data_IF_348297682045
#
_entry.id   IF_348297682045
#
_cell.length_a   1.000
_cell.length_b   1.000
_cell.length_c   1.000
_cell.angle_alpha   90.00
_cell.angle_beta   90.00
_cell.angle_gamma   90.00
#
_symmetry.space_group_name_H-M   'P 1'
#
loop_
_entity.id
_entity.type
_entity.pdbx_description
1 polymer ?
#
# COMPACT_ATOMS: atom_id res chain seq x y z
N UNK A 1 -14.39 7.38 9.02
CA UNK A 1 -13.72 8.83 9.13
C UNK A 1 -14.87 9.61 9.63
N UNK A 2 -14.09 10.56 10.98
CA UNK A 2 -15.16 11.84 11.28
C UNK A 2 -15.36 12.98 10.58
N UNK A 3 -16.61 13.15 10.31
CA UNK A 3 -17.07 14.71 9.53
C UNK A 3 -16.88 15.31 10.53
N UNK A 4 -15.45 15.77 10.29
CA UNK A 4 -15.29 17.39 10.83
C UNK A 4 -15.58 18.36 9.93
N UNK A 5 -16.53 18.44 9.53
CA UNK A 5 -17.29 19.59 8.27
C UNK A 5 -17.05 21.22 8.35
N UNK A 6 -16.04 21.76 8.96
CA UNK A 6 -15.70 23.18 9.02
C UNK A 6 -13.74 23.02 9.35
N UNK A 7 -13.23 21.85 8.72
CA UNK A 7 -11.57 22.37 9.33
C UNK A 7 -11.18 23.07 7.81
N UNK A 8 -10.69 24.60 8.07
CA UNK A 8 -10.49 25.58 7.59
C UNK A 8 -8.91 25.22 6.49
N UNK A 9 -8.11 24.09 7.59
CA UNK A 9 -7.13 23.92 6.67
C UNK A 9 -6.63 22.42 7.79
N UNK A 10 -5.52 21.54 7.17
CA UNK A 10 -4.91 20.44 7.43
C UNK A 10 -3.42 20.50 6.83
N UNK A 11 -2.84 20.08 7.80
CA UNK A 11 -1.40 19.61 8.08
C UNK A 11 -0.77 18.18 7.52
N UNK A 12 -0.20 18.13 6.65
CA UNK A 12 0.13 17.06 6.38
C UNK A 12 1.84 16.70 6.32
N UNK A 13 2.16 15.44 7.31
CA UNK A 13 3.31 15.02 7.81
C UNK A 13 3.59 14.12 6.87
N UNK A 14 4.82 14.39 6.13
CA UNK A 14 5.08 13.77 4.83
C UNK A 14 4.42 13.15 3.76
N UNK A 15 4.42 13.28 2.52
CA UNK A 15 4.19 12.82 1.20
C UNK A 15 3.19 11.57 1.55
N UNK A 16 1.45 11.43 1.63
CA UNK A 16 0.85 10.75 1.46
C UNK A 16 1.58 9.43 0.10
N UNK A 17 1.26 8.29 0.25
CA UNK A 17 1.55 7.38 -1.09
C UNK A 17 1.23 7.30 -1.93
N UNK A 18 -0.42 7.98 -2.29
CA UNK A 18 -1.34 7.91 -3.32
C UNK A 18 -1.70 9.24 -3.47
N UNK A 19 -2.08 9.93 -5.17
CA UNK A 19 -2.83 10.56 -4.49
C UNK A 19 -4.10 11.12 -4.64
N UNK A 20 -5.22 9.23 -4.40
CA UNK A 20 -6.02 9.55 -4.08
C UNK A 20 -6.02 9.60 -2.58
N UNK A 21 -5.35 9.62 -1.71
CA UNK A 21 -4.97 9.48 -0.46
C UNK A 21 -5.19 10.85 -0.08
N UNK A 22 -4.18 11.70 -1.20
CA UNK A 22 -3.91 13.42 -0.92
C UNK A 22 -5.31 13.62 -1.12
N UNK A 23 -6.19 13.73 -2.23
CA UNK A 23 -7.71 14.34 -2.46
C UNK A 23 -8.58 14.19 -1.60
N UNK A 24 -8.15 12.63 -0.47
CA UNK A 24 -9.25 11.96 0.69
C UNK A 24 -8.74 13.77 1.55
N UNK A 25 -7.69 13.93 1.94
CA UNK A 25 -7.42 14.49 3.08
C UNK A 25 -7.52 15.52 2.86
N UNK A 26 -7.44 16.24 1.70
CA UNK A 26 -7.56 17.15 0.90
C UNK A 26 -9.11 18.14 1.19
N UNK A 27 -9.79 17.07 0.82
CA UNK A 27 -11.53 16.87 1.05
C UNK A 27 -12.16 16.87 2.34
N UNK A 28 -11.42 17.03 3.13
CA UNK A 28 -11.81 17.44 4.52
C UNK A 28 -11.18 18.66 5.20
N UNK A 29 -10.78 19.69 4.26
CA UNK A 29 -10.48 21.16 4.58
C UNK A 29 -11.90 22.07 3.81
N UNK A 30 -11.28 23.15 3.60
CA UNK A 30 -12.60 24.44 2.97
C UNK A 30 -13.97 24.14 3.65
N UNK A 31 -14.40 25.42 3.62
CA UNK A 31 -16.04 25.55 3.77
C UNK A 31 -16.65 25.76 2.19
N UNK A 32 -17.75 25.83 2.53
CA UNK A 32 -18.74 26.36 1.31
C UNK A 32 -18.33 26.81 0.36
N UNK A 33 -17.63 28.18 1.00
CA UNK A 33 -16.83 29.50 0.33
C UNK A 33 -15.62 29.57 0.03
N UNK A 34 -14.80 29.00 0.73
CA UNK A 34 -13.38 28.37 1.13
C UNK A 34 -13.10 27.63 0.43
N UNK A 35 -11.59 27.86 -0.71
CA UNK A 35 -11.21 26.73 -1.18
C UNK A 35 -10.12 25.89 0.13
N UNK A 36 -9.97 23.92 -0.53
CA UNK A 36 -9.50 23.42 0.95
C UNK A 36 -7.97 23.90 0.70
N UNK A 37 -7.55 23.77 2.30
CA UNK A 37 -5.89 24.26 2.14
C UNK A 37 -5.18 23.69 2.71
N UNK A 38 -4.43 22.58 2.04
CA UNK A 38 -3.09 21.86 2.54
C UNK A 38 -2.12 22.32 2.61
N UNK A 39 -1.58 21.90 4.25
CA UNK A 39 0.40 22.40 4.08
C UNK A 39 0.74 20.76 4.17
N UNK A 40 2.53 20.76 3.69
CA UNK A 40 2.96 20.02 3.76
C UNK A 40 4.06 20.17 4.73
N UNK A 41 4.44 19.40 5.92
CA UNK A 41 5.19 19.40 6.52
C UNK A 41 6.76 18.43 6.36
N UNK A 42 7.79 18.33 5.18
CA UNK A 42 8.69 17.15 4.44
C UNK A 42 9.47 17.22 6.01
N UNK A 43 9.32 15.30 6.92
CA UNK A 43 10.83 15.37 7.70
C UNK A 43 11.85 15.07 6.80
N UNK A 44 13.06 16.18 6.22
CA UNK A 44 14.44 15.56 5.45
C UNK A 44 15.24 15.75 6.46
N UNK A 45 16.10 14.94 6.21
CA UNK A 45 17.25 15.56 6.95
C UNK A 45 18.26 16.12 6.20
N UNK A 46 18.96 16.89 6.66
CA UNK A 46 19.78 17.64 6.47
C UNK A 46 21.13 17.21 5.99
N UNK A 47 21.74 17.08 4.74
CA UNK A 47 22.92 16.40 4.33
C UNK A 47 23.82 16.77 5.16
N UNK A 48 24.86 15.71 5.37
CA UNK A 48 26.38 16.50 5.97
C UNK A 48 27.41 16.24 4.83
N UNK A 49 28.29 16.68 5.04
CA UNK A 49 29.46 16.35 4.08
C UNK A 49 29.83 14.83 3.64
N UNK A 50 29.65 13.84 4.77
CA UNK A 50 29.88 12.12 4.32
C UNK A 50 28.50 12.07 4.13
N UNK A 51 27.82 12.45 4.16
CA UNK A 51 26.60 11.83 3.32
C UNK A 51 26.51 11.15 2.16
N UNK A 52 25.88 9.83 1.83
CA UNK A 52 25.87 9.17 0.52
C UNK A 52 25.12 10.24 -0.36
N UNK A 53 25.68 10.21 -1.57
CA UNK A 53 24.42 11.18 -3.08
C UNK A 53 23.44 10.71 -2.62
N UNK A 54 22.62 8.95 -2.57
CA UNK A 54 21.11 8.67 -2.86
C UNK A 54 20.53 9.43 -1.48
N UNK A 55 21.05 9.69 -0.37
CA UNK A 55 20.69 10.20 0.97
C UNK A 55 20.34 11.99 0.76
N UNK A 56 21.37 12.67 -0.13
CA UNK A 56 21.14 14.25 -0.01
C UNK A 56 20.06 14.71 -0.58
N UNK A 57 19.05 13.69 -1.70
CA UNK A 57 18.37 13.66 -2.70
C UNK A 57 16.70 13.64 -1.39
N UNK A 58 16.10 14.60 -1.46
CA UNK A 58 14.55 14.78 -0.48
C UNK A 58 13.67 14.49 -1.21
N UNK A 59 13.63 12.84 -0.78
CA UNK A 59 12.86 11.61 -1.59
C UNK A 59 11.24 12.25 -1.14
N UNK A 60 11.31 12.64 0.30
CA UNK A 60 9.61 12.76 0.68
C UNK A 60 8.95 14.03 -0.06
N UNK A 61 10.25 15.24 -0.23
CA UNK A 61 9.75 16.36 -1.00
C UNK A 61 9.46 16.12 -2.26
N UNK A 62 10.63 15.21 -3.29
CA UNK A 62 9.94 14.62 -4.05
C UNK A 62 8.83 13.95 -4.82
N UNK A 63 8.48 13.37 -3.86
CA UNK A 63 7.22 12.15 -3.79
C UNK A 63 5.72 13.26 -3.28
N UNK A 64 5.81 14.56 -2.69
CA UNK A 64 5.04 15.33 -2.43
C UNK A 64 4.62 16.09 -3.58
N UNK A 65 5.46 16.84 -4.18
CA UNK A 65 5.53 17.22 -5.65
C UNK A 65 5.09 16.61 -6.64
N UNK A 66 5.19 15.63 -6.96
CA UNK A 66 4.83 14.45 -7.62
C UNK A 66 3.35 14.50 -7.66
N UNK A 67 2.75 13.99 -6.11
CA UNK A 67 1.38 14.01 -6.37
C UNK A 67 0.40 15.15 -6.68
N UNK A 68 1.02 16.11 -6.12
CA UNK A 68 0.71 17.42 -6.40
C UNK A 68 0.33 17.96 -7.96
N UNK A 69 1.66 17.61 -8.81
CA UNK A 69 1.59 17.96 -10.37
C UNK A 69 0.93 16.48 -11.71
N UNK A 70 0.94 15.43 -10.77
CA UNK A 70 0.02 14.52 -10.84
C UNK A 70 -1.65 15.12 -11.07
N UNK A 71 -1.85 15.11 -10.26
CA UNK A 71 -3.12 15.74 -9.88
C UNK A 71 -3.54 17.13 -10.96
N UNK A 72 -2.39 17.97 -10.68
CA UNK A 72 -2.38 19.37 -11.30
C UNK A 72 -2.55 19.10 -12.64
N UNK A 73 -1.53 18.36 -13.89
CA UNK A 73 -1.60 18.67 -15.12
C UNK A 73 -2.34 17.54 -15.28
N UNK A 74 -2.44 15.93 -14.93
CA UNK A 74 -2.86 15.02 -15.50
C UNK A 74 -4.46 14.69 -14.95
N UNK A 75 -4.91 15.06 -13.79
CA UNK A 75 -6.08 14.92 -12.93
C UNK A 75 -5.91 13.44 -13.00
N UNK A 76 -4.68 12.92 -13.31
CA UNK A 76 -4.52 11.55 -12.69
C UNK A 76 -4.31 11.38 -11.19
N UNK A 77 -5.02 9.69 -10.88
CA UNK A 77 -5.19 9.39 -9.89
C UNK A 77 -4.97 7.68 -9.97
N UNK A 78 -4.67 6.97 -8.80
CA UNK A 78 -4.24 5.46 -8.94
C UNK A 78 -5.56 4.80 -9.86
N UNK A 79 -5.49 4.06 -10.98
CA UNK A 79 -6.51 3.11 -11.69
C UNK A 79 -6.66 2.10 -10.38
N UNK A 80 -7.94 1.59 -10.38
CA UNK A 80 -8.30 0.32 -9.32
C UNK A 80 -7.37 -0.49 -10.37
N UNK A 81 -7.17 -1.46 -10.05
CA UNK A 81 -6.32 -3.02 -10.02
C UNK A 81 -7.50 -3.93 -10.60
N UNK A 82 -7.38 -3.88 -11.70
CA UNK A 82 -8.46 -4.03 -12.49
C UNK A 82 -7.88 -5.97 -13.27
N UNK A 83 -6.96 -6.10 -12.98
CA UNK A 83 -6.11 -7.09 -13.36
C UNK A 83 -6.38 -8.35 -12.50
N UNK A 84 -6.48 -7.98 -11.17
CA UNK A 84 -7.08 -9.08 -9.74
C UNK A 84 -8.35 -9.66 -10.16
N UNK A 85 -8.89 -10.82 -9.67
CA UNK A 85 -9.70 -11.26 -9.70
C UNK A 85 -10.56 -11.21 -8.42
N UNK A 86 -11.48 -10.35 -7.82
CA UNK A 86 -12.10 -9.99 -6.76
C UNK A 86 -12.82 -10.45 -6.05
N UNK A 87 -12.57 -12.04 -5.84
CA UNK A 87 -13.88 -13.27 -5.35
C UNK A 87 -14.06 -12.94 -4.11
N UNK A 88 -13.55 -12.05 -2.61
CA UNK A 88 -13.79 -11.89 -1.97
C UNK A 88 -15.11 -10.40 -1.92
N UNK A 89 -14.85 -9.62 -2.91
CA UNK A 89 -15.54 -8.09 -3.26
C UNK A 89 -17.07 -8.99 -3.84
N UNK A 90 -17.03 -10.34 -4.74
CA UNK A 90 -17.68 -10.62 -5.38
C UNK A 90 -18.64 -11.22 -4.58
N UNK A 91 -18.23 -12.12 -3.28
CA UNK A 91 -19.33 -12.73 -2.61
C UNK A 91 -20.03 -11.68 -1.22
N UNK A 92 -18.89 -10.45 -0.87
CA UNK A 92 -20.01 -9.16 -0.34
C UNK A 92 -21.08 -8.76 -1.09
N UNK A 93 -20.70 -8.33 -2.39
CA UNK A 93 -21.37 -8.18 -3.07
C UNK A 93 -23.01 -9.27 -3.53
N UNK A 94 -22.22 -10.19 -3.60
CA UNK A 94 -23.57 -11.08 -4.32
C UNK A 94 -24.70 -11.29 -2.61
N UNK A 95 -23.85 -11.42 -1.69
CA UNK A 95 -25.05 -11.42 -0.11
C UNK A 95 -25.30 -9.68 -0.09
N UNK A 96 -24.94 -9.03 -0.41
CA UNK A 96 -25.51 -7.74 -0.38
C UNK A 96 -26.69 -7.26 -1.20
N UNK A 97 -26.22 -8.38 -2.18
CA UNK A 97 -27.42 -7.67 -3.48
C UNK A 97 -28.15 -8.93 -3.03
N UNK A 98 -28.58 -9.81 -2.36
CA UNK A 98 -29.81 -10.67 -1.73
C UNK A 98 -30.30 -9.81 -0.28
N UNK A 99 -29.63 -9.59 0.39
CA UNK A 99 -29.65 -9.29 1.13
C UNK A 99 -30.80 -7.88 1.10
N UNK A 100 -30.57 -6.68 0.35
CA UNK A 100 -31.45 -5.43 -0.51
C UNK A 100 -32.40 -6.24 -1.27
N UNK A 101 -32.55 -7.01 -1.95
CA UNK A 101 -33.92 -7.82 -2.93
C UNK A 101 -34.42 -8.46 -2.35
N UNK A 102 -34.17 -9.09 -1.22
CA UNK A 102 -35.10 -10.60 -1.26
C UNK A 102 -34.43 -11.51 -1.98
N UNK A 103 -35.66 -12.09 -2.58
CA UNK A 103 -35.49 -13.47 -3.43
C UNK A 103 -35.29 -13.35 -5.11
N UNK A 104 -34.16 -13.63 -5.80
CA UNK A 104 -34.20 -13.56 -6.90
C UNK A 104 -33.36 -14.57 -7.86
N UNK A 105 -34.21 -15.18 -8.75
CA UNK A 105 -33.54 -16.04 -9.40
C UNK A 105 -32.04 -15.97 -9.51
N UNK A 106 -31.72 -17.08 -9.81
CA UNK A 106 -29.76 -17.34 -10.12
C UNK A 106 -29.20 -16.41 -11.35
N UNK A 107 -30.02 -16.34 -12.09
CA UNK A 107 -29.99 -15.78 -13.54
C UNK A 107 -30.03 -13.98 -13.09
N UNK A 108 -30.91 -13.83 -12.14
CA UNK A 108 -31.09 -12.39 -11.79
C UNK A 108 -30.30 -11.59 -11.32
N UNK A 109 -29.83 -12.53 -10.16
CA UNK A 109 -28.54 -12.07 -9.15
C UNK A 109 -27.58 -12.53 -10.47
N UNK A 110 -26.89 -13.38 -10.82
CA UNK A 110 -26.12 -13.03 -11.94
C UNK A 110 -25.70 -11.65 -12.64
N UNK A 111 -26.93 -11.46 -13.51
CA UNK A 111 -26.93 -10.30 -14.20
C UNK A 111 -26.56 -8.57 -13.24
N UNK A 112 -27.56 -8.81 -12.63
CA UNK A 112 -27.12 -7.32 -11.36
C UNK A 112 -25.74 -7.57 -10.63
N UNK A 113 -25.18 -8.68 -10.52
CA UNK A 113 -23.82 -8.60 -9.51
C UNK A 113 -22.62 -8.61 -10.75
N UNK A 114 -22.59 -9.29 -12.03
CA UNK A 114 -21.79 -9.59 -12.69
C UNK A 114 -21.54 -8.58 -13.56
N UNK A 115 -22.99 -7.62 -14.19
CA UNK A 115 -22.58 -6.45 -14.30
C UNK A 115 -21.81 -5.33 -14.00
N UNK A 116 -21.04 -5.17 -13.07
CA UNK A 116 -20.36 -3.87 -12.52
C UNK A 116 -18.86 -4.53 -13.04
N UNK A 117 -18.69 -3.19 -13.46
CA UNK A 117 -17.24 -3.38 -14.25
C UNK A 117 -15.96 -4.24 -13.76
N UNK A 118 -16.44 -3.75 -12.09
CA UNK A 118 -15.23 -4.31 -11.88
C UNK A 118 -15.45 -6.12 -11.74
N UNK A 119 -16.43 -6.63 -11.89
CA UNK A 119 -16.47 -8.07 -11.85
C UNK A 119 -16.39 -8.35 -13.80
N UNK A 120 -16.25 -8.00 -15.02
CA UNK A 120 -15.95 -8.05 -15.79
C UNK A 120 -15.14 -9.18 -16.20
N UNK A 121 -13.99 -9.52 -15.84
CA UNK A 121 -13.15 -10.74 -15.55
C UNK A 121 -13.96 -11.88 -14.77
N UNK A 122 -14.46 -12.15 -14.43
CA UNK A 122 -15.17 -13.15 -13.71
C UNK A 122 -16.10 -13.82 -14.77
N UNK A 123 -16.30 -15.24 -14.73
CA UNK A 123 -17.07 -16.08 -15.43
C UNK A 123 -18.39 -16.21 -15.07
N UNK A 124 -19.37 -16.80 -15.57
CA UNK A 124 -20.74 -17.19 -15.53
C UNK A 124 -20.19 -18.40 -14.21
N UNK A 125 -19.58 -19.28 -15.35
CA UNK A 125 -18.82 -21.04 -14.25
C UNK A 125 -18.42 -20.41 -13.29
N UNK A 126 -17.09 -19.87 -13.13
CA UNK A 126 -16.62 -18.82 -11.62
C UNK A 126 -17.61 -19.00 -10.48
N UNK A 127 -18.82 -17.87 -11.39
CA UNK A 127 -19.82 -17.39 -10.12
C UNK A 127 -20.90 -18.50 -9.82
N UNK A 128 -20.89 -19.45 -10.73
CA UNK A 128 -21.84 -20.96 -10.36
C UNK A 128 -21.33 -21.63 -9.50
N UNK A 129 -19.69 -21.62 -9.36
CA UNK A 129 -19.04 -22.26 -8.37
C UNK A 129 -19.37 -21.55 -7.36
N UNK A 130 -18.99 -20.51 -6.81
CA UNK A 130 -19.36 -19.41 -5.76
C UNK A 130 -20.52 -19.68 -5.32
N UNK A 131 -21.50 -19.64 -5.69
CA UNK A 131 -23.10 -19.39 -5.45
C UNK A 131 -23.71 -20.92 -5.03
N UNK A 132 -22.60 -22.25 -5.58
CA UNK A 132 -22.99 -23.56 -5.09
C UNK A 132 -22.26 -23.76 -3.65
N UNK A 133 -20.97 -23.09 -3.13
CA UNK A 133 -20.28 -23.11 -2.43
C UNK A 133 -21.19 -22.43 -1.01
N UNK A 134 -21.87 -21.29 -1.55
CA UNK A 134 -22.48 -20.00 -0.32
C UNK A 134 -23.88 -21.32 0.03
N UNK A 135 -24.63 -21.70 -0.64
CA UNK A 135 -25.30 -22.90 -0.57
C UNK A 135 -25.16 -23.78 -0.03
N UNK A 136 -23.91 -24.56 -0.17
CA UNK A 136 -23.48 -25.57 0.51
C UNK A 136 -23.47 -25.29 2.53
N UNK A 137 -22.68 -24.14 2.36
CA UNK A 137 -22.41 -23.26 3.78
C UNK A 137 -23.69 -22.63 4.26
N UNK A 138 -24.43 -22.68 3.80
CA UNK A 138 -26.10 -21.82 4.37
C UNK A 138 -25.88 -20.53 4.47
N UNK A 139 -24.75 -20.12 3.89
CA UNK A 139 -25.27 -18.70 3.54
C UNK A 139 -26.17 -18.12 2.61
N UNK A 140 -26.73 -18.83 1.48
CA UNK A 140 -27.61 -18.60 0.65
C UNK A 140 -28.52 -20.03 0.71
N UNK A 141 -29.83 -19.64 0.51
CA UNK A 141 -30.87 -20.47 0.50
C UNK A 141 -31.30 -20.46 -0.86
N UNK A 142 -31.86 -22.23 -1.04
CA UNK A 142 -32.78 -22.32 -2.19
C UNK A 142 -34.11 -22.32 -2.24
N UNK A 143 -35.61 -20.88 -2.50
CA UNK A 143 -36.53 -21.69 -2.58
C UNK A 143 -36.96 -22.68 -3.30
N UNK A 144 -38.66 -23.06 -2.50
CA UNK A 144 -39.50 -23.95 -3.80
C UNK A 144 -39.35 -23.59 -5.01
N UNK A 145 -39.67 -22.43 -5.46
CA UNK A 145 -39.92 -21.93 -6.84
C UNK A 145 -38.22 -21.57 -7.16
N UNK A 146 -37.47 -21.94 -6.78
CA UNK A 146 -35.83 -22.42 -7.05
C UNK A 146 -35.39 -20.58 -7.17
N UNK A 147 -35.95 -19.73 -6.72
CA UNK A 147 -34.88 -18.50 -5.79
C UNK A 147 -34.08 -18.98 -5.19
N UNK A 148 -33.23 -17.67 -4.92
CA UNK A 148 -32.09 -17.79 -4.08
C UNK A 148 -32.35 -16.52 -2.76
N UNK A 149 -32.21 -16.82 -1.85
CA UNK A 149 -32.54 -16.03 -0.17
C UNK A 149 -31.09 -15.85 0.44
N UNK A 150 -31.23 -15.20 1.22
CA UNK A 150 -29.70 -15.33 2.17
C UNK A 150 -30.54 -16.53 3.21
N UNK A 151 -29.50 -17.05 3.70
CA UNK A 151 -29.84 -18.26 4.63
C UNK A 151 -29.26 -17.80 6.01
N UNK A 152 -29.75 -19.06 7.14
CA UNK A 152 -29.61 -18.70 8.57
C UNK A 152 -27.85 -18.32 8.82
N UNK A 153 -27.24 -18.67 7.98
CA UNK A 153 -25.71 -18.78 8.37
C UNK A 153 -25.44 -17.53 7.70
N UNK A 154 -26.11 -17.09 6.26
CA UNK A 154 -26.03 -15.78 5.97
C UNK A 154 -26.42 -14.67 6.85
N UNK A 155 -27.25 -14.86 7.36
CA UNK A 155 -28.34 -13.72 7.80
C UNK A 155 -27.06 -13.18 9.15
N UNK A 156 -26.51 -14.02 9.88
CA UNK A 156 -25.51 -13.81 10.77
C UNK A 156 -24.29 -12.89 10.75
N UNK A 157 -24.18 -12.70 9.41
CA UNK A 157 -22.94 -12.07 8.68
C UNK A 157 -23.54 -10.90 8.25
N UNK A 158 -24.81 -10.88 7.12
CA UNK A 158 -24.77 -9.41 6.58
C UNK A 158 -25.66 -8.22 8.06
N UNK A 159 -25.94 -9.06 9.08
CA UNK A 159 -26.77 -8.32 10.24
C UNK A 159 -25.55 -8.00 11.24
N UNK A 160 -24.18 -8.25 10.81
CA UNK A 160 -22.66 -7.56 11.72
C UNK A 160 -22.88 -6.48 11.00
N UNK A 161 -22.35 -5.40 11.39
CA UNK A 161 -21.82 -4.39 10.88
C UNK A 161 -20.54 -3.88 10.04
N UNK A 162 -19.64 -4.70 10.66
CA UNK A 162 -18.49 -5.35 9.87
C UNK A 162 -18.75 -6.04 8.87
N UNK A 163 -19.70 -6.18 8.30
CA UNK A 163 -20.40 -6.71 7.03
C UNK A 163 -19.82 -5.67 5.73
N UNK A 164 -20.54 -4.71 6.13
CA UNK A 164 -20.48 -2.88 5.73
C UNK A 164 -19.22 -2.54 5.30
N UNK A 165 -18.51 -2.42 6.22
CA UNK A 165 -17.24 -2.03 6.48
C UNK A 165 -15.99 -2.57 6.13
N UNK A 166 -15.88 -2.39 4.55
CA UNK A 166 -14.94 -3.40 3.88
C UNK A 166 -13.06 -3.01 4.18
N UNK A 167 -12.68 -2.85 5.42
CA UNK A 167 -11.71 -2.56 5.55
C UNK A 167 -10.59 -3.99 5.74
N UNK A 168 -9.26 -3.38 5.19
CA UNK A 168 -8.38 -4.55 5.67
C UNK A 168 -8.42 -4.46 7.02
N UNK A 169 -8.56 -5.15 7.93
CA UNK A 169 -8.22 -5.47 9.22
C UNK A 169 -6.50 -6.40 8.86
N UNK A 170 -5.38 -5.44 9.45
CA UNK A 170 -4.71 -6.45 9.77
C UNK A 170 -4.55 -7.06 11.16
N UNK A 171 -4.41 -8.41 11.06
CA UNK A 171 -4.14 -9.76 11.76
C UNK A 171 -3.26 -9.44 12.62
N UNK A 172 -3.38 -8.47 14.34
CA UNK A 172 -1.84 -8.85 14.83
C UNK A 172 -1.93 -9.67 15.65
N UNK A 173 -0.33 -10.36 15.75
CA UNK A 173 -0.42 -11.69 16.15
C UNK A 173 0.67 -11.12 17.22
N UNK A 174 0.08 -11.82 18.66
CA UNK A 174 0.97 -11.73 19.78
C UNK A 174 2.45 -12.34 19.84
N UNK A 175 3.35 -11.82 20.36
CA UNK A 175 4.65 -12.51 19.86
C UNK A 175 4.70 -12.73 21.47
N UNK A 176 5.08 -14.12 21.35
CA UNK A 176 5.66 -14.59 23.09
C UNK A 176 6.96 -14.97 22.71
N UNK A 177 7.72 -15.56 23.84
CA UNK A 177 8.72 -15.99 24.19
C UNK A 177 8.49 -17.22 25.78
N UNK A 178 9.23 -18.49 25.65
CA UNK A 178 8.92 -18.87 26.89
C UNK A 178 8.43 -18.93 28.07
N UNK A 179 9.30 -17.21 27.98
CA UNK A 179 9.01 -16.76 29.77
C UNK A 179 7.84 -15.30 29.60
N UNK A 180 7.77 -14.81 28.20
CA UNK A 180 7.02 -13.42 28.37
C UNK A 180 6.55 -13.10 27.25
N UNK A 181 5.18 -12.95 27.26
CA UNK A 181 4.67 -11.71 26.07
C UNK A 181 5.57 -10.25 25.37
N UNK A 182 6.03 -10.69 24.56
CA UNK A 182 6.89 -9.19 23.87
C UNK A 182 6.41 -7.89 23.32
N UNK A 183 5.27 -8.57 22.87
CA UNK A 183 4.06 -7.34 22.24
C UNK A 183 3.74 -7.91 20.78
N UNK A 184 2.99 -7.28 20.20
CA UNK A 184 2.55 -7.25 18.65
C UNK A 184 3.16 -7.17 17.59
N UNK A 185 2.37 -7.87 16.68
CA UNK A 185 3.29 -7.88 15.35
C UNK A 185 2.34 -8.12 14.10
N UNK A 186 2.09 -7.14 13.01
CA UNK A 186 1.07 -7.50 11.91
C UNK A 186 2.02 -8.26 11.01
N UNK A 187 1.50 -9.07 10.12
CA UNK A 187 2.07 -9.55 9.11
C UNK A 187 3.11 -10.67 9.66
N UNK A 188 3.34 -11.60 10.41
CA UNK A 188 4.47 -12.07 11.05
C UNK A 188 5.06 -12.79 9.98
N UNK A 189 6.45 -12.62 9.64
CA UNK A 189 7.58 -13.73 8.73
C UNK A 189 7.44 -14.80 9.44
N UNK A 190 8.05 -15.55 7.99
CA UNK A 190 8.09 -17.48 8.51
C UNK A 190 8.91 -17.77 9.28
N UNK A 191 9.18 -18.93 10.17
CA UNK A 191 9.99 -19.32 11.10
C UNK A 191 11.39 -19.58 10.33
N UNK A 192 12.37 -19.22 11.58
CA UNK A 192 13.42 -19.14 10.57
C UNK A 192 13.95 -17.48 10.60
N UNK A 193 12.94 -16.56 10.13
CA UNK A 193 13.33 -15.45 10.34
C UNK A 193 13.75 -14.25 11.39
N UNK A 194 14.13 -13.40 11.25
CA UNK A 194 14.80 -12.44 12.51
C UNK A 194 13.54 -11.25 13.04
N UNK A 195 13.18 -11.10 13.86
CA UNK A 195 12.35 -10.03 14.13
C UNK A 195 13.07 -8.76 15.38
N UNK A 196 12.37 -7.45 15.11
CA UNK A 196 13.24 -7.21 16.30
C UNK A 196 11.63 -6.29 17.13
N UNK A 197 11.73 -6.89 18.06
CA UNK A 197 10.72 -6.15 19.27
C UNK A 197 10.74 -6.34 20.39
N UNK A 198 10.76 -5.25 21.33
CA UNK A 198 10.93 -4.92 22.72
C UNK A 198 12.52 -4.61 22.89
N UNK A 199 13.03 -3.99 21.75
CA UNK A 199 14.63 -3.80 22.35
C UNK A 199 15.52 -4.55 21.76
N UNK A 200 15.47 -5.63 21.40
CA UNK A 200 15.90 -6.53 21.21
C UNK A 200 15.54 -7.59 19.84
N UNK A 201 16.91 -8.26 19.28
CA UNK A 201 16.49 -9.47 17.96
C UNK A 201 16.26 -10.27 18.36
N UNK A 202 15.14 -11.34 17.89
CA UNK A 202 14.46 -12.64 18.27
C UNK A 202 14.56 -13.48 17.05
N UNK A 203 14.65 -14.89 16.54
CA UNK A 203 14.55 -15.21 15.85
C UNK A 203 13.18 -16.37 15.92
N UNK A 204 12.00 -15.91 14.70
CA UNK A 204 10.73 -16.40 15.01
C UNK A 204 10.90 -18.24 15.06
N UNK A 205 10.23 -18.96 15.40
CA UNK A 205 10.16 -20.13 15.28
C UNK A 205 9.47 -21.22 15.50
N UNK A 206 7.82 -20.70 15.47
CA UNK A 206 6.57 -20.92 15.16
C UNK A 206 5.44 -19.79 14.77
N UNK A 207 4.60 -19.89 14.29
CA UNK A 207 3.48 -18.88 13.57
C UNK A 207 2.29 -19.95 14.19
N UNK A 208 1.75 -19.98 14.84
CA UNK A 208 0.11 -19.98 15.30
C UNK A 208 -1.04 -19.36 14.62
N UNK A 209 -1.50 -19.86 13.37
CA UNK A 209 -2.19 -19.07 12.35
C UNK A 209 -3.43 -18.79 13.26
N UNK A 210 -3.98 -19.40 13.70
CA UNK A 210 -5.40 -19.61 14.60
C UNK A 210 -5.68 -19.26 15.84
N UNK A 211 -4.33 -19.24 16.67
CA UNK A 211 -4.09 -18.00 18.06
C UNK A 211 -3.30 -16.61 17.59
N UNK A 212 -3.33 -16.63 16.73
CA UNK A 212 -2.24 -15.46 16.27
C UNK A 212 -1.19 -15.01 17.06
N UNK A 213 -0.31 -16.00 17.29
CA UNK A 213 0.94 -16.10 18.39
C UNK A 213 2.14 -16.31 17.64
N UNK A 214 2.63 -15.52 17.70
CA UNK A 214 4.40 -16.03 17.50
C UNK A 214 5.04 -16.43 18.71
N UNK A 215 5.75 -18.00 18.53
CA UNK A 215 7.26 -18.09 19.18
C UNK A 215 8.20 -17.52 18.64
N UNK A 216 8.79 -17.13 19.72
CA UNK A 216 10.51 -16.34 19.13
C UNK A 216 11.21 -16.46 20.63
N UNK A 217 12.64 -16.98 19.97
CA UNK A 217 13.74 -16.53 20.97
C UNK A 217 14.62 -16.15 20.85
N UNK A 218 15.44 -15.46 21.64
CA UNK A 218 16.26 -14.07 21.87
C UNK A 218 17.45 -14.53 21.01
N UNK A 219 17.80 -13.50 19.96
CA UNK A 219 19.48 -14.01 19.62
C UNK A 219 20.05 -12.72 19.39
N UNK A 220 21.52 -12.88 19.44
CA UNK A 220 22.54 -11.86 19.33
C UNK A 220 22.55 -11.14 18.11
N UNK A 221 22.31 -10.11 18.09
CA UNK A 221 22.44 -9.24 16.38
C UNK A 221 21.65 -8.09 16.33
N UNK A 222 21.50 -7.10 15.21
CA UNK A 222 20.85 -6.24 14.96
C UNK A 222 19.59 -6.52 13.58
N UNK A 223 18.45 -6.59 13.65
CA UNK A 223 17.70 -6.53 13.03
C UNK A 223 17.20 -5.28 12.49
N UNK A 224 16.82 -4.35 11.50
CA UNK A 224 16.23 -3.34 11.58
C UNK A 224 14.89 -3.93 11.78
N UNK A 225 14.07 -2.65 12.52
CA UNK A 225 12.64 -2.61 12.91
C UNK A 225 11.84 -3.64 12.30
N UNK A 226 11.14 -4.33 11.96
CA UNK A 226 10.12 -4.94 11.12
C UNK A 226 9.01 -4.16 11.48
N UNK A 227 8.55 -3.31 10.25
CA UNK A 227 7.45 -2.33 10.63
C UNK A 227 5.77 -2.66 9.46
N UNK A 228 6.19 -3.84 9.40
CA UNK A 228 4.67 -4.72 8.97
C UNK A 228 5.29 -4.39 6.91
N UNK A 229 3.97 -5.01 6.14
CA UNK A 229 4.07 -5.12 4.93
C UNK A 229 4.65 -3.49 4.50
N UNK A 230 4.97 -3.25 3.35
CA UNK A 230 5.18 -1.98 2.66
C UNK A 230 4.13 -1.06 2.89
N UNK A 231 4.07 -0.18 3.63
CA UNK A 231 3.46 0.51 4.46
C UNK A 231 2.40 1.42 3.39
N UNK A 232 2.78 1.37 1.90
CA UNK A 232 1.65 2.00 1.03
C UNK A 232 2.57 1.47 -0.20
N UNK A 233 1.63 1.09 -0.88
CA UNK A 233 1.76 1.25 -2.92
C UNK A 233 1.95 2.36 -3.06
N UNK A 234 3.21 2.38 -3.70
CA UNK A 234 3.77 4.10 -4.78
C UNK A 234 3.59 3.14 -6.00
N UNK A 235 2.58 3.63 -6.75
CA UNK A 235 2.57 3.55 -7.88
C UNK A 235 3.89 3.97 -9.11
N UNK A 236 3.69 3.15 -9.78
CA UNK A 236 5.06 3.44 -10.69
C UNK A 236 5.10 4.78 -11.71
N UNK A 237 4.23 5.29 -12.00
CA UNK A 237 3.71 6.86 -12.26
C UNK A 237 4.11 7.65 -11.54
N UNK A 238 4.32 7.99 -10.16
CA UNK A 238 4.08 8.41 -9.15
C UNK A 238 6.08 8.26 -9.51
N UNK A 239 6.71 7.46 -9.15
CA UNK A 239 8.64 7.75 -9.29
C UNK A 239 8.74 8.35 -10.78
N UNK A 240 8.36 7.97 -11.66
CA UNK A 240 8.66 8.80 -13.05
C UNK A 240 8.15 10.17 -13.33
N UNK A 241 7.40 10.60 -12.45
CA UNK A 241 6.91 12.47 -12.07
C UNK A 241 7.91 12.50 -10.88
N UNK A 242 8.38 11.57 -10.31
CA UNK A 242 9.31 12.39 -9.36
C UNK A 242 10.58 12.58 -9.84
N UNK A 243 11.20 11.72 -10.96
CA UNK A 243 11.97 11.83 -11.78
C UNK A 243 11.90 12.78 -12.68
N UNK A 244 11.57 13.21 -13.09
CA UNK A 244 10.77 14.39 -14.01
C UNK A 244 10.98 15.66 -13.09
N UNK A 245 10.61 15.79 -11.93
CA UNK A 245 10.60 16.88 -10.70
C UNK A 245 12.28 17.17 -10.41
N UNK A 246 12.54 16.11 -10.63
CA UNK A 246 14.30 15.84 -10.37
C UNK A 246 14.76 16.63 -11.28
N UNK A 247 14.69 16.54 -12.60
CA UNK A 247 15.04 17.00 -13.96
C UNK A 247 14.94 18.09 -14.41
N UNK A 248 13.57 18.52 -14.41
CA UNK A 248 13.38 19.60 -14.62
C UNK A 248 13.79 20.95 -14.17
N UNK A 249 13.35 21.91 -15.11
CA UNK A 249 13.65 23.58 -13.99
C UNK A 249 12.36 24.20 -13.94
N UNK A 250 11.09 23.22 -13.59
CA UNK A 250 9.92 23.86 -13.71
C UNK A 250 10.07 24.64 -12.23
N UNK A 251 9.17 26.04 -12.21
CA UNK A 251 8.90 26.45 -10.71
C UNK A 251 7.06 25.88 -10.06
N UNK A 252 7.73 25.55 -9.11
CA UNK A 252 6.15 25.33 -8.10
C UNK A 252 5.76 26.09 -7.16
N UNK A 253 5.12 26.72 -7.82
CA UNK A 253 4.48 28.31 -6.72
C UNK A 253 4.27 27.93 -5.74
N UNK A 254 3.63 27.28 -5.19
CA UNK A 254 3.30 26.63 -4.00
C UNK A 254 4.50 26.32 -2.79
N UNK A 255 5.59 25.76 -3.17
CA UNK A 255 7.05 25.40 -2.40
C UNK A 255 7.17 26.91 -1.77
N UNK A 256 7.48 26.87 -0.54
CA UNK A 256 7.81 27.51 0.66
C UNK A 256 9.44 28.04 0.09
N UNK A 257 10.42 28.74 0.48
CA UNK A 257 11.73 29.58 0.63
C UNK A 257 12.35 27.83 0.47
N UNK A 258 12.42 27.09 1.85
CA UNK A 258 13.04 26.24 2.21
C UNK A 258 12.92 24.97 1.15
N UNK A 259 12.04 24.63 0.58
CA UNK A 259 11.42 23.67 -0.23
C UNK A 259 12.13 23.57 -1.76
N UNK A 260 11.89 25.28 -1.71
CA UNK A 260 12.01 25.76 -3.02
C UNK A 260 14.07 25.85 -3.66
N UNK A 261 14.86 25.57 -2.34
CA UNK A 261 16.01 25.56 -2.02
C UNK A 261 16.72 24.57 -1.81
N UNK A 262 15.99 23.44 -1.19
CA UNK A 262 16.11 21.70 -1.38
C UNK A 262 16.14 21.48 -2.34
N UNK A 263 15.26 21.53 -3.47
CA UNK A 263 14.59 21.33 -4.85
C UNK A 263 16.00 21.61 -5.51
N UNK A 264 16.28 23.18 -5.76
CA UNK A 264 17.54 23.02 -6.37
C UNK A 264 18.57 22.63 -5.81
N UNK A 265 18.82 22.51 -4.73
CA UNK A 265 20.29 21.14 -4.14
C UNK A 265 20.03 19.87 -5.23
N UNK A 266 19.11 19.66 -4.90
CA UNK A 266 18.81 18.09 -5.59
C UNK A 266 19.32 17.79 -6.81
N UNK A 267 18.38 18.77 -7.88
CA UNK A 267 18.53 18.97 -9.11
C UNK A 267 20.36 19.79 -9.53
N UNK A 268 20.41 20.14 -8.88
CA UNK A 268 22.08 20.28 -9.09
C UNK A 268 22.93 18.98 -8.78
N UNK A 269 22.93 18.16 -7.87
CA UNK A 269 23.36 17.09 -7.45
C UNK A 269 22.91 15.67 -8.28
N UNK A 270 21.73 15.91 -8.55
CA UNK A 270 21.03 15.05 -9.45
C UNK A 270 21.82 15.05 -11.10
N UNK A 271 22.32 16.47 -11.63
CA UNK A 271 22.39 16.81 -12.63
C UNK A 271 23.88 16.58 -12.84
N UNK A 272 25.02 16.66 -11.85
CA UNK A 272 25.91 16.41 -11.77
C UNK A 272 26.47 15.22 -11.73
N UNK A 273 25.49 14.11 -10.40
CA UNK A 273 25.69 12.94 -10.65
C UNK A 273 24.86 12.04 -11.68
N UNK A 274 24.56 12.65 -12.85
CA UNK A 274 23.25 11.71 -13.34
C UNK A 274 22.24 11.20 -13.00
N UNK A 275 21.71 11.00 -11.64
CA UNK A 275 20.93 10.53 -10.58
C UNK A 275 19.73 10.67 -11.48
N UNK A 276 18.91 11.41 -12.44
CA UNK A 276 17.58 11.62 -12.60
C UNK A 276 17.48 10.74 -14.35
N UNK A 277 18.91 10.44 -14.86
CA UNK A 277 19.07 10.16 -16.03
C UNK A 277 19.39 8.61 -16.57
N UNK A 278 20.70 8.06 -15.36
CA UNK A 278 21.21 7.18 -15.77
C UNK A 278 20.50 6.24 -14.83
N UNK A 279 20.38 4.90 -14.93
CA UNK A 279 19.62 3.97 -13.67
C UNK A 279 20.67 3.43 -13.03
N UNK A 280 22.44 3.40 -13.49
CA UNK A 280 23.18 2.87 -12.70
C UNK A 280 24.49 3.81 -12.44
N UNK A 281 24.61 4.31 -11.00
CA UNK A 281 25.78 5.25 -10.88
C UNK A 281 26.53 4.39 -10.24
N UNK A 282 27.64 4.84 -10.52
CA UNK A 282 28.88 4.67 -9.49
C UNK A 282 29.42 5.65 -8.17
N UNK A 283 29.37 4.93 -7.30
CA UNK A 283 29.53 5.92 -5.72
C UNK A 283 30.86 6.13 -5.56
N UNK A 284 31.54 5.23 -6.33
CA UNK A 284 33.09 5.15 -5.63
C UNK A 284 33.61 3.47 -5.49
N UNK A 285 34.50 3.19 -5.67
CA UNK A 285 35.22 1.74 -5.88
C UNK A 285 33.78 0.65 -6.27
N UNK A 286 33.68 -0.56 -5.43
CA UNK A 286 32.68 -1.36 -6.13
C UNK A 286 31.22 -1.33 -5.42
N UNK A 287 31.25 0.25 -4.80
CA UNK A 287 29.56 0.58 -4.71
C UNK A 287 29.14 1.19 -6.02
N UNK A 288 27.69 0.55 -5.96
CA UNK A 288 26.68 1.29 -7.26
C UNK A 288 25.67 1.70 -6.24
N UNK A 289 25.27 2.63 -7.03
CA UNK A 289 23.39 2.57 -6.94
C UNK A 289 22.55 2.95 -7.86
N UNK A 290 21.14 1.92 -7.77
CA UNK A 290 20.55 1.57 -9.08
C UNK A 290 18.86 2.33 -8.72
N UNK A 291 18.63 3.22 -9.21
CA UNK A 291 17.63 4.32 -9.70
C UNK A 291 16.33 3.55 -10.78
N UNK A 292 15.72 2.17 -10.15
CA UNK A 292 15.05 2.10 -11.09
C UNK A 292 13.84 2.69 -11.66
N UNK A 293 13.33 3.89 -10.54
CA UNK A 293 11.93 4.72 -10.47
C UNK A 293 10.86 3.98 -10.83
N UNK A 294 10.72 2.41 -10.38
CA UNK A 294 9.29 1.45 -10.29
C UNK A 294 8.69 1.78 -8.87
N UNK A 295 7.47 1.58 -9.10
CA UNK A 295 6.41 1.76 -7.43
C UNK A 295 6.91 0.67 -6.68
N UNK A 296 6.40 0.46 -5.55
CA UNK A 296 6.69 -0.60 -4.65
C UNK A 296 6.54 -2.03 -5.14
N UNK A 297 5.79 -2.06 -5.95
CA UNK A 297 5.75 -4.25 -5.88
C UNK A 297 6.88 -4.14 -6.95
N UNK A 298 6.61 -3.52 -8.36
CA UNK A 298 7.87 -3.59 -9.18
C UNK A 298 9.29 -3.41 -8.29
N UNK A 299 9.62 -2.44 -7.73
CA UNK A 299 10.40 -2.59 -7.18
C UNK A 299 11.16 -3.72 -6.24
N UNK A 300 10.00 -4.09 -5.61
CA UNK A 300 10.24 -5.60 -4.29
C UNK A 300 10.39 -6.92 -5.45
N UNK A 301 9.80 -6.73 -6.20
CA UNK A 301 10.08 -7.98 -7.54
C UNK A 301 11.64 -7.80 -8.53
N UNK A 302 12.13 -6.96 -8.22
CA UNK A 302 13.32 -6.68 -8.63
C UNK A 302 14.25 -6.70 -7.74
N UNK A 303 13.76 -6.34 -6.69
CA UNK A 303 15.03 -6.51 -5.86
C UNK A 303 15.01 -8.12 -5.41
N UNK A 304 13.94 -8.77 -5.16
CA UNK A 304 14.21 -10.10 -4.86
C UNK A 304 14.67 -11.05 -6.29
N UNK A 305 14.40 -10.84 -7.16
CA UNK A 305 15.05 -11.17 -8.50
C UNK A 305 16.82 -10.82 -8.35
N UNK A 306 16.91 -9.84 -8.15
CA UNK A 306 18.60 -9.83 -8.06
C UNK A 306 19.38 -10.40 -6.78
N UNK A 307 18.31 -10.28 -5.49
CA UNK A 307 18.92 -11.24 -4.40
C UNK A 307 19.14 -12.24 -4.63
N UNK A 308 18.09 -13.36 -5.31
CA UNK A 308 17.82 -14.52 -5.71
C UNK A 308 18.50 -15.35 -6.43
N UNK A 309 18.25 -14.64 -7.73
CA UNK A 309 18.84 -14.99 -9.20
C UNK A 309 19.73 -14.54 -9.96
N UNK A 310 20.32 -13.09 -9.18
CA UNK A 310 21.04 -12.50 -10.30
C UNK A 310 22.64 -12.14 -9.31
N UNK A 311 22.61 -12.47 -8.53
CA UNK A 311 23.48 -12.35 -7.11
C UNK A 311 24.67 -12.72 -7.45
N UNK A 312 24.91 -14.19 -7.77
CA UNK A 312 26.17 -14.92 -8.42
C UNK A 312 26.92 -14.28 -9.41
N UNK A 313 25.59 -14.45 -10.60
CA UNK A 313 26.13 -13.83 -11.68
C UNK A 313 26.52 -12.25 -11.94
N UNK A 314 26.19 -11.36 -11.44
CA UNK A 314 26.54 -9.90 -11.36
C UNK A 314 27.43 -10.12 -9.72
N UNK A 315 28.37 -10.85 -9.38
CA UNK A 315 28.92 -10.55 -8.59
C UNK A 315 28.48 -9.85 -7.35
N UNK A 316 27.61 -9.78 -7.51
CA UNK A 316 26.97 -9.10 -6.04
C UNK A 316 27.43 -9.32 -4.70
N UNK A 317 28.28 -8.43 -3.46
CA UNK A 317 28.51 -8.79 -2.68
C UNK A 317 27.66 -8.22 -1.35
N UNK A 318 26.26 -7.74 -1.57
CA UNK A 318 26.12 -6.78 -1.06
C UNK A 318 24.75 -5.88 -1.86
N UNK A 319 23.70 -6.29 -1.43
CA UNK A 319 22.67 -5.09 -1.79
C UNK A 319 21.52 -5.23 -0.95
N UNK A 320 21.76 -3.36 -0.40
CA UNK A 320 20.72 -3.14 0.51
C UNK A 320 19.72 -1.88 -0.65
N UNK A 321 18.36 -2.25 -0.06
CA UNK A 321 17.14 -1.26 -0.87
C UNK A 321 16.77 -0.55 0.42
N UNK A 322 16.21 0.38 -0.31
CA UNK A 322 15.38 1.74 0.60
C UNK A 322 14.51 2.42 -0.36
#
# INVERSE_FOLDING_TARGET
GIDIGRLERAFQIDAPFTVSSLLQRMGRTGRRDLPPEMWFVMREEEPEPRTMMPETIPWKLLQGIALVQLYREEKWVEPPELDRLPYSLLYHQTMSTLASTGELTPAELAQRVLTLSYFHRISADDYRVLLRHLIKIDHIQVTEGGGLIVGLAGERIINNFKFYAVFQENEEFTVRSESAELGTIVNPPPPGERIAIAGHCWIVEEVDWKRHTVFATQVKGRVPAYFGDCPGDINTHVLERMRKALNEHAAYPYLMGNARARLAQARHTAEISGAGTKPLINLGGDTWVLFPWLGSYAFLALERMLKIKCAAELGLRGLDSS
#
